data_IF_898190749063
#
_entry.id   IF_898190749063
#
_cell.length_a   1.000
_cell.length_b   1.000
_cell.length_c   1.000
_cell.angle_alpha   90.00
_cell.angle_beta   90.00
_cell.angle_gamma   90.00
#
_symmetry.space_group_name_H-M   'P 1'
#
loop_
_entity.id
_entity.type
_entity.pdbx_description
1 polymer ?
#
# COMPACT_ATOMS: atom_id res chain seq x y z
N UNK A 1 -21.06 27.84 -16.56
CA UNK A 1 -22.02 27.40 -15.66
C UNK A 1 -20.78 26.96 -14.68
N UNK A 2 -20.17 26.91 -13.88
CA UNK A 2 -19.72 26.66 -13.11
C UNK A 2 -20.17 25.55 -11.85
N UNK A 3 -20.10 24.60 -12.29
CA UNK A 3 -20.94 23.34 -11.41
C UNK A 3 -19.97 23.49 -10.04
N UNK A 4 -21.05 24.09 -9.39
CA UNK A 4 -20.60 24.27 -7.86
C UNK A 4 -20.85 22.22 -7.65
N UNK A 5 -19.97 21.74 -7.48
CA UNK A 5 -19.81 20.24 -6.41
C UNK A 5 -20.11 20.36 -5.36
N UNK A 6 -21.16 19.67 -5.12
CA UNK A 6 -21.73 19.85 -3.80
C UNK A 6 -20.93 18.76 -2.93
N UNK A 7 -20.46 19.25 -1.71
CA UNK A 7 -19.56 18.97 -0.75
C UNK A 7 -20.26 18.03 -0.11
N UNK A 8 -20.27 16.72 0.11
CA UNK A 8 -20.69 15.74 1.16
C UNK A 8 -20.06 15.97 2.39
N UNK A 9 -20.36 16.27 3.59
CA UNK A 9 -20.44 16.36 4.73
C UNK A 9 -20.41 15.00 5.67
N UNK A 10 -19.90 14.47 6.70
CA UNK A 10 -19.99 13.62 7.46
C UNK A 10 -19.72 14.57 8.95
N UNK A 11 -20.42 13.66 9.81
CA UNK A 11 -19.96 14.25 11.74
C UNK A 11 -19.29 13.31 12.10
N UNK A 12 -17.96 13.78 12.74
CA UNK A 12 -16.84 12.67 13.18
C UNK A 12 -17.68 11.82 14.18
N UNK A 13 -17.38 10.70 14.09
CA UNK A 13 -18.04 9.57 15.53
C UNK A 13 -17.06 9.80 16.75
N UNK A 14 -15.84 10.59 16.55
CA UNK A 14 -15.14 10.78 17.97
C UNK A 14 -15.54 12.23 18.86
N UNK A 15 -14.88 13.56 17.47
CA UNK A 15 -15.38 14.87 18.26
C UNK A 15 -17.07 15.20 17.81
N UNK A 16 -17.72 14.86 17.21
CA UNK A 16 -18.96 15.13 17.00
C UNK A 16 -19.27 16.19 15.66
N UNK A 17 -18.27 16.82 15.60
CA UNK A 17 -17.72 18.04 14.55
C UNK A 17 -18.02 17.25 13.02
N UNK A 18 -18.43 18.09 12.17
CA UNK A 18 -18.63 18.37 10.57
C UNK A 18 -16.97 17.97 10.52
N UNK A 19 -16.92 17.45 9.05
CA UNK A 19 -15.76 17.88 8.39
C UNK A 19 -16.32 17.22 6.81
N UNK A 20 -15.35 18.13 5.43
CA UNK A 20 -16.31 17.49 4.59
C UNK A 20 -15.29 16.10 3.93
N UNK A 21 -15.92 15.15 3.09
CA UNK A 21 -15.21 13.83 2.48
C UNK A 21 -13.84 14.11 2.42
N UNK A 22 -13.34 14.73 1.99
CA UNK A 22 -11.71 14.59 1.76
C UNK A 22 -10.82 14.65 3.25
N UNK A 23 -11.72 15.02 4.19
CA UNK A 23 -11.14 14.79 5.36
C UNK A 23 -11.40 14.15 6.51
N UNK A 24 -12.03 12.43 5.64
CA UNK A 24 -12.78 11.73 6.81
C UNK A 24 -12.40 10.11 6.15
N UNK A 25 -11.54 9.90 7.36
CA UNK A 25 -11.75 8.23 7.33
C UNK A 25 -12.76 7.23 7.86
N UNK A 26 -12.90 6.29 6.80
CA UNK A 26 -13.73 5.07 7.49
C UNK A 26 -12.93 4.61 8.50
N UNK A 27 -13.28 4.08 9.28
CA UNK A 27 -12.44 3.30 10.15
C UNK A 27 -13.52 2.64 11.24
N UNK A 28 -13.34 0.88 11.08
CA UNK A 28 -14.68 0.14 11.57
C UNK A 28 -16.11 0.94 11.33
N UNK A 29 -16.25 1.30 10.35
CA UNK A 29 -17.86 1.55 9.89
C UNK A 29 -17.88 2.63 9.87
N UNK A 30 -17.23 3.48 10.95
CA UNK A 30 -17.32 4.98 11.53
C UNK A 30 -16.67 5.73 10.56
N UNK A 31 -17.57 7.23 10.33
CA UNK A 31 -16.36 8.49 9.45
C UNK A 31 -16.24 9.00 11.12
N UNK A 32 -14.43 9.31 10.90
CA UNK A 32 -13.18 9.78 11.40
C UNK A 32 -12.80 11.06 11.11
N UNK A 33 -12.75 12.30 11.25
CA UNK A 33 -12.14 13.44 10.86
C UNK A 33 -9.87 13.32 10.89
N UNK A 34 -9.65 13.75 9.98
CA UNK A 34 -8.38 13.72 9.73
C UNK A 34 -7.68 14.22 11.52
N UNK A 35 -8.47 15.22 11.70
CA UNK A 35 -7.83 15.81 13.07
C UNK A 35 -7.91 14.95 14.21
N UNK A 36 -8.87 14.23 14.08
CA UNK A 36 -8.93 13.16 15.82
C UNK A 36 -8.32 11.97 15.39
N UNK A 37 -7.56 11.71 13.97
CA UNK A 37 -6.69 10.47 13.61
C UNK A 37 -5.43 11.08 14.10
N UNK A 38 -5.12 12.60 13.30
CA UNK A 38 -3.61 12.92 13.06
C UNK A 38 -3.09 14.13 13.94
N UNK A 39 -4.07 14.10 14.46
CA UNK A 39 -4.13 15.75 14.93
C UNK A 39 -4.14 16.94 14.12
N UNK A 40 -3.26 17.93 14.48
CA UNK A 40 -2.44 19.34 13.75
C UNK A 40 -1.81 18.66 12.61
N UNK A 41 -1.02 17.62 12.40
CA UNK A 41 -0.03 17.54 11.68
C UNK A 41 -0.38 17.29 9.73
N UNK A 42 0.31 17.46 9.62
CA UNK A 42 0.85 18.02 7.80
C UNK A 42 0.82 16.78 7.17
N UNK A 43 0.03 16.25 6.31
CA UNK A 43 0.23 15.24 5.44
C UNK A 43 1.53 15.35 4.45
N UNK A 44 2.44 14.46 4.29
CA UNK A 44 3.66 14.30 3.80
C UNK A 44 2.87 14.08 1.57
N UNK A 45 3.35 14.26 0.83
CA UNK A 45 2.76 13.74 -0.59
C UNK A 45 4.25 12.82 -1.25
N UNK A 46 3.48 11.68 -1.69
CA UNK A 46 4.36 10.46 -1.62
C UNK A 46 4.15 9.99 -3.29
N UNK A 47 4.98 10.41 -4.75
CA UNK A 47 4.92 9.92 -5.44
C UNK A 47 5.56 8.72 -5.80
N UNK A 48 4.99 7.91 -6.46
CA UNK A 48 5.20 6.60 -7.57
C UNK A 48 5.97 6.30 -8.53
N UNK A 49 7.26 5.53 -7.95
CA UNK A 49 8.05 5.69 -9.20
C UNK A 49 7.87 4.68 -10.36
N UNK A 50 7.35 3.83 -10.08
CA UNK A 50 6.32 2.96 -10.80
C UNK A 50 5.59 2.23 -10.43
N UNK A 51 4.94 0.80 -11.56
CA UNK A 51 3.90 -0.06 -11.25
C UNK A 51 4.03 -0.79 -11.65
N UNK A 52 3.75 -1.97 -10.43
CA UNK A 52 3.83 -3.74 -11.05
C UNK A 52 2.79 -4.33 -11.79
N UNK A 53 3.29 -4.85 -13.03
CA UNK A 53 2.28 -5.85 -13.37
C UNK A 53 2.20 -7.48 -13.30
N UNK A 54 1.64 -8.24 -13.05
CA UNK A 54 1.78 -9.39 -12.61
C UNK A 54 -0.07 -9.71 -12.85
N UNK A 55 -0.31 -11.35 -12.78
CA UNK A 55 -1.24 -11.99 -13.40
C UNK A 55 -2.34 -12.05 -11.56
N UNK A 56 -1.84 -11.45 -10.75
CA UNK A 56 -2.19 -11.47 -9.52
C UNK A 56 -3.46 -9.83 -9.42
N UNK A 57 -4.66 -10.79 -8.68
CA UNK A 57 -5.48 -10.10 -8.91
C UNK A 57 -6.18 -10.00 -7.44
N UNK A 58 -6.84 -8.85 -6.69
CA UNK A 58 -7.43 -9.03 -4.99
C UNK A 58 -8.22 -10.12 -4.95
N UNK A 59 -8.32 -10.75 -3.94
CA UNK A 59 -9.07 -12.38 -3.38
C UNK A 59 -10.78 -11.57 -3.31
N UNK A 60 -11.94 -12.00 -3.98
CA UNK A 60 -13.24 -11.33 -3.50
C UNK A 60 -13.66 -11.91 -2.06
N UNK A 61 -12.69 -12.67 -1.59
CA UNK A 61 -13.24 -12.71 0.05
C UNK A 61 -11.75 -13.24 0.67
N UNK A 62 -11.08 -12.46 1.90
CA UNK A 62 -10.64 -12.77 2.85
C UNK A 62 -8.83 -11.68 2.69
N UNK A 63 -8.14 -11.85 2.68
CA UNK A 63 -6.89 -10.96 2.78
C UNK A 63 -6.14 -11.47 1.35
N UNK A 64 -6.11 -12.30 0.73
CA UNK A 64 -4.93 -12.78 -0.37
C UNK A 64 -5.31 -12.40 -1.49
N UNK A 65 -4.38 -12.93 -2.42
CA UNK A 65 -4.45 -12.68 -4.29
C UNK A 65 -4.86 -13.99 -4.67
N UNK A 66 -5.51 -13.76 -5.86
CA UNK A 66 -5.89 -15.25 -6.66
C UNK A 66 -4.97 -14.66 -8.27
N UNK A 67 -4.63 -16.00 -8.91
CA UNK A 67 -4.02 -15.96 -10.08
C UNK A 67 -2.58 -16.71 -9.93
N UNK A 68 -1.95 -16.55 -10.94
CA UNK A 68 -0.87 -17.34 -10.91
C UNK A 68 0.21 -16.45 -10.77
N UNK A 69 0.46 -17.72 -9.22
CA UNK A 69 2.63 -17.08 -8.51
C UNK A 69 3.34 -16.96 -9.57
N UNK A 70 4.12 -16.20 -9.47
CA UNK A 70 5.07 -16.23 -10.59
C UNK A 70 6.15 -14.70 -10.36
N UNK A 71 7.16 -14.35 -12.06
CA UNK A 71 7.58 -13.58 -11.76
C UNK A 71 6.75 -12.18 -12.16
N UNK A 72 6.70 -11.34 -11.55
CA UNK A 72 5.90 -10.15 -11.43
C UNK A 72 6.90 -8.59 -12.20
N UNK A 73 6.69 -7.69 -12.84
CA UNK A 73 7.43 -6.93 -13.00
C UNK A 73 7.10 -5.46 -12.41
N UNK A 74 8.20 -5.05 -11.70
CA UNK A 74 7.99 -3.45 -11.56
C UNK A 74 8.22 -2.42 -12.75
N UNK A 75 7.78 -2.00 -13.30
CA UNK A 75 7.96 -0.96 -14.92
C UNK A 75 8.04 0.49 -13.82
N UNK A 76 9.85 0.83 -13.56
CA UNK A 76 9.96 2.18 -13.64
C UNK A 76 9.43 3.28 -14.54
N UNK A 77 9.80 4.61 -14.29
CA UNK A 77 9.93 6.03 -15.59
C UNK A 77 10.92 5.54 -15.68
N UNK A 78 11.14 6.01 -17.01
CA UNK A 78 12.89 6.30 -17.27
C UNK A 78 13.63 6.82 -16.76
N UNK A 79 13.26 8.09 -16.16
CA UNK A 79 13.92 9.35 -15.50
C UNK A 79 14.57 8.34 -13.80
N UNK A 80 14.12 7.16 -13.73
CA UNK A 80 14.45 6.07 -13.00
C UNK A 80 15.97 5.42 -12.75
N UNK A 81 16.49 5.03 -14.29
CA UNK A 81 17.10 4.89 -14.78
C UNK A 81 18.59 4.88 -14.35
N UNK A 82 19.11 5.76 -13.53
CA UNK A 82 19.92 6.53 -12.89
C UNK A 82 20.44 6.00 -11.59
N UNK A 83 19.19 5.38 -10.77
CA UNK A 83 18.92 5.26 -9.27
C UNK A 83 18.86 3.44 -8.86
N UNK A 84 19.22 3.12 -10.67
CA UNK A 84 19.47 1.49 -10.60
C UNK A 84 21.18 1.10 -10.63
N UNK A 85 22.08 1.75 -10.23
CA UNK A 85 23.31 1.47 -10.70
C UNK A 85 23.65 0.06 -9.22
N UNK A 86 24.29 -0.49 -9.85
CA UNK A 86 24.63 -2.00 -9.03
C UNK A 86 23.78 -2.78 -8.35
N UNK A 87 22.16 -2.10 -8.53
CA UNK A 87 20.71 -2.91 -8.21
C UNK A 87 20.88 -4.28 -8.66
N UNK A 88 21.41 -4.28 -9.52
CA UNK A 88 21.78 -5.80 -10.49
C UNK A 88 22.65 -6.71 -9.23
N UNK A 89 23.19 -6.25 -8.83
CA UNK A 89 24.30 -6.80 -7.66
C UNK A 89 23.68 -7.33 -5.84
N UNK A 90 22.44 -6.96 -6.14
CA UNK A 90 21.35 -7.30 -5.03
C UNK A 90 20.61 -8.65 -5.26
N UNK A 91 20.63 -9.49 -4.49
CA UNK A 91 19.40 -11.05 -5.12
C UNK A 91 18.36 -10.60 -4.25
N UNK A 92 17.77 -9.54 -3.37
CA UNK A 92 16.89 -9.43 -2.41
C UNK A 92 16.67 -8.38 -2.47
N UNK A 93 15.52 -7.73 -2.93
CA UNK A 93 15.28 -6.56 -2.79
C UNK A 93 13.86 -5.86 -1.58
N UNK A 94 13.87 -4.96 -0.70
CA UNK A 94 12.44 -4.53 -0.21
C UNK A 94 12.20 -3.42 -1.26
N UNK A 95 10.84 -3.88 -1.39
CA UNK A 95 9.78 -3.10 -2.47
C UNK A 95 8.90 -2.69 -1.35
N UNK A 96 8.60 -1.02 -1.62
CA UNK A 96 7.76 -0.44 -0.96
C UNK A 96 6.59 0.07 -1.64
N UNK A 97 5.24 -0.20 -1.27
CA UNK A 97 4.49 -0.05 -2.03
C UNK A 97 2.71 0.33 -1.62
N UNK A 98 1.68 0.86 -2.72
CA UNK A 98 0.25 1.44 -1.90
C UNK A 98 -0.39 0.16 -2.26
N UNK A 99 -1.12 0.01 -1.12
CA UNK A 99 -2.37 -1.09 -1.55
C UNK A 99 -3.27 -0.27 -2.14
N UNK A 100 -3.09 0.81 -3.13
CA UNK A 100 -4.69 1.12 -3.69
C UNK A 100 -5.96 0.09 -3.62
N UNK A 101 -6.20 -0.93 -3.79
CA UNK A 101 -6.99 -1.68 -4.05
C UNK A 101 -7.57 -2.36 -2.48
N UNK A 102 -7.33 -1.47 -1.05
CA UNK A 102 -7.53 -1.61 0.50
C UNK A 102 -8.55 -0.82 0.44
N UNK A 103 -9.55 -1.83 0.98
CA UNK A 103 -10.77 -1.15 1.76
C UNK A 103 -10.44 -0.06 2.74
N UNK A 104 -11.68 0.42 3.57
CA UNK A 104 -12.03 0.69 4.80
C UNK A 104 -11.15 0.55 5.78
N UNK A 105 -10.34 1.40 6.61
CA UNK A 105 -9.63 0.96 7.68
C UNK A 105 -10.17 0.24 8.98
N UNK A 106 -9.73 -0.63 9.32
CA UNK A 106 -10.13 -1.88 10.55
C UNK A 106 -9.15 -1.24 12.06
N UNK A 107 -9.37 -0.89 13.07
CA UNK A 107 -8.65 -0.60 14.27
C UNK A 107 -8.12 -2.45 14.59
N UNK A 108 -9.43 -2.92 14.69
CA UNK A 108 -9.38 -4.61 15.45
C UNK A 108 -9.64 -5.68 13.93
N UNK A 109 -9.26 -6.95 14.20
CA UNK A 109 -9.20 -7.90 13.22
C UNK A 109 -8.88 -9.15 13.63
N UNK A 110 -9.65 -10.32 13.02
CA UNK A 110 -8.65 -11.85 13.41
C UNK A 110 -7.69 -11.68 12.57
N UNK A 111 -6.47 -12.15 12.97
CA UNK A 111 -5.07 -12.01 12.04
C UNK A 111 -4.99 -13.84 11.89
N UNK A 112 -4.47 -14.65 10.71
CA UNK A 112 -4.03 -15.57 10.57
C UNK A 112 -5.03 -16.75 10.54
N UNK A 113 -4.90 -17.75 9.82
CA UNK A 113 -6.11 -19.01 10.37
C UNK A 113 -6.42 -19.12 11.47
N UNK A 114 -5.29 -19.45 12.70
CA UNK A 114 -5.94 -19.16 13.87
C UNK A 114 -6.70 -18.35 14.79
N UNK A 115 -7.13 -16.89 13.80
CA UNK A 115 -8.78 -16.36 14.08
C UNK A 115 -7.87 -15.56 14.88
N UNK A 116 -6.42 -15.12 15.81
CA UNK A 116 -6.12 -14.28 17.36
C UNK A 116 -6.51 -12.93 16.44
N UNK A 117 -7.29 -12.51 17.65
CA UNK A 117 -7.82 -11.10 17.22
C UNK A 117 -6.85 -10.16 17.97
N UNK A 118 -6.26 -9.19 16.85
CA UNK A 118 -5.52 -8.36 17.25
C UNK A 118 -5.68 -6.59 16.63
N UNK A 119 -4.63 -6.05 17.20
CA UNK A 119 -4.66 -4.54 16.75
C UNK A 119 -3.98 -4.38 15.13
N UNK A 120 -4.40 -3.64 14.28
CA UNK A 120 -3.77 -3.40 13.07
C UNK A 120 -2.23 -2.73 13.15
N UNK A 121 -1.86 -2.55 13.80
CA UNK A 121 -0.20 -2.47 13.51
C UNK A 121 0.26 -3.60 14.49
N UNK A 122 -0.59 -4.62 15.02
CA UNK A 122 0.17 -5.76 15.75
C UNK A 122 0.11 -6.75 14.24
N UNK A 123 -0.05 -6.23 12.99
CA UNK A 123 -0.30 -7.45 11.49
C UNK A 123 -0.23 -6.70 10.27
N UNK A 124 -0.06 -7.30 9.03
CA UNK A 124 0.32 -7.06 8.36
C UNK A 124 -1.55 -7.12 7.30
N UNK A 125 -2.15 -6.96 7.66
CA UNK A 125 -3.52 -6.56 6.99
C UNK A 125 -3.20 -5.12 5.93
N UNK A 126 -4.22 -5.25 4.90
CA UNK A 126 -4.48 -3.69 3.99
C UNK A 126 -4.73 -2.86 4.72
N UNK A 127 -5.80 -3.03 5.35
CA UNK A 127 -7.10 -2.63 5.97
C UNK A 127 -6.49 -1.23 7.19
N UNK A 128 -5.18 -0.67 6.91
CA UNK A 128 -4.35 0.05 7.72
C UNK A 128 -4.10 1.92 7.12
N UNK A 129 -4.03 2.13 7.96
CA UNK A 129 -3.98 4.03 7.92
C UNK A 129 -3.31 4.64 6.74
N UNK A 130 -1.81 3.92 6.61
CA UNK A 130 -1.19 4.67 5.37
C UNK A 130 -1.60 3.72 3.98
N UNK A 131 -1.84 2.67 3.94
CA UNK A 131 -1.76 1.20 3.13
C UNK A 131 -0.60 1.51 2.37
N UNK A 132 0.01 1.16 3.23
CA UNK A 132 1.62 0.74 3.29
C UNK A 132 1.97 -0.72 3.15
N UNK A 133 2.54 -1.35 1.92
CA UNK A 133 3.06 -2.85 1.83
C UNK A 133 4.23 -2.66 1.88
N UNK A 134 5.25 -3.27 2.21
CA UNK A 134 6.14 -3.70 2.46
C UNK A 134 6.75 -5.41 1.82
N UNK A 135 7.55 -5.43 1.35
CA UNK A 135 8.00 -6.44 1.30
C UNK A 135 8.86 -7.28 0.47
N UNK A 136 10.30 -8.01 1.28
CA UNK A 136 11.20 -8.63 0.43
C UNK A 136 11.00 -9.69 -0.49
N UNK A 137 11.85 -9.30 -1.80
CA UNK A 137 11.86 -9.96 -2.92
C UNK A 137 12.79 -10.72 -3.69
N UNK A 138 13.27 -11.47 -4.37
CA UNK A 138 14.05 -12.02 -4.79
C UNK A 138 13.96 -10.86 -6.72
N UNK A 139 15.17 -10.50 -6.57
CA UNK A 139 15.60 -9.56 -7.88
C UNK A 139 15.84 -10.86 -8.72
N UNK A 140 15.15 -11.36 -10.02
CA UNK A 140 15.77 -11.61 -10.83
C UNK A 140 16.55 -11.32 -12.00
N UNK A 141 16.57 -10.60 -12.38
CA UNK A 141 16.89 -9.29 -13.93
C UNK A 141 16.68 -8.05 -13.66
N UNK A 142 17.05 -7.18 -14.14
CA UNK A 142 16.81 -5.95 -14.45
C UNK A 142 16.91 -5.88 -16.47
N UNK A 143 15.83 -5.61 -16.72
CA UNK A 143 16.08 -5.09 -18.67
C UNK A 143 15.40 -3.76 -18.89
N UNK A 144 16.43 -2.41 -19.25
CA UNK A 144 16.19 -1.39 -18.76
C UNK A 144 15.73 -0.92 -17.54
N UNK A 145 14.65 -0.06 -17.11
CA UNK A 145 13.85 0.11 -15.87
C UNK A 145 12.75 -0.76 -15.92
N UNK A 146 12.98 -1.92 -16.46
CA UNK A 146 11.75 -2.98 -15.90
C UNK A 146 13.05 -4.19 -14.94
N UNK A 147 12.46 -3.79 -13.38
CA UNK A 147 12.68 -4.99 -12.31
C UNK A 147 12.44 -6.23 -12.68
N UNK A 148 12.09 -7.52 -12.99
CA UNK A 148 11.65 -8.88 -12.86
C UNK A 148 11.56 -9.47 -11.30
N UNK A 149 11.06 -9.23 -10.37
CA UNK A 149 11.14 -9.70 -9.16
C UNK A 149 9.95 -11.09 -8.85
N UNK A 150 10.57 -12.53 -7.93
CA UNK A 150 9.89 -12.96 -7.36
C UNK A 150 9.62 -13.47 -5.72
N UNK A 151 8.25 -13.36 -5.76
CA UNK A 151 7.72 -13.76 -4.42
C UNK A 151 6.76 -12.04 -4.15
N UNK A 152 6.95 -11.22 -5.14
CA UNK A 152 5.91 -10.33 -4.71
C UNK A 152 4.13 -10.47 -4.31
N UNK A 153 3.59 -10.23 -3.63
CA UNK A 153 2.34 -9.78 -3.09
C UNK A 153 1.46 -8.59 -3.58
N UNK A 154 1.68 -8.45 -4.66
CA UNK A 154 1.07 -6.98 -4.98
C UNK A 154 0.16 -7.61 -6.14
N UNK A 155 -0.82 -6.41 -6.40
CA UNK A 155 -1.99 -6.78 -7.84
C UNK A 155 -1.34 -6.21 -8.75
N UNK A 156 -1.82 -6.56 -9.84
CA UNK A 156 -1.51 -5.51 -11.24
C UNK A 156 -2.14 -4.10 -10.79
N UNK A 157 -1.61 -3.18 -11.20
CA UNK A 157 -1.80 -1.90 -11.37
C UNK A 157 -1.41 -1.34 -10.04
N UNK A 158 -0.65 -1.93 -8.83
CA UNK A 158 -0.32 -1.84 -7.92
C UNK A 158 1.63 -0.53 -7.92
N UNK A 159 0.58 0.62 -7.36
CA UNK A 159 1.86 1.96 -7.73
C UNK A 159 3.49 1.23 -6.99
N UNK A 160 4.39 1.52 -6.81
CA UNK A 160 5.60 1.24 -6.27
C UNK A 160 6.14 2.61 -5.68
N UNK A 161 6.23 2.55 -4.38
CA UNK A 161 6.80 3.94 -3.47
C UNK A 161 8.44 4.43 -3.55
N UNK A 162 8.90 3.36 -3.66
CA UNK A 162 10.27 2.85 -3.32
C UNK A 162 10.93 1.77 -3.49
N UNK A 163 12.09 1.57 -3.37
CA UNK A 163 12.96 -0.22 -3.42
C UNK A 163 14.13 0.69 -2.27
N UNK A 164 14.34 -0.87 -2.01
CA UNK A 164 15.88 -0.66 -0.84
C UNK A 164 16.41 -2.36 -1.29
N UNK A 165 17.53 -2.14 -0.74
CA UNK A 165 18.47 -2.84 -0.59
C UNK A 165 17.93 -4.34 0.61
N UNK A 166 17.81 -5.39 0.37
CA UNK A 166 17.22 -5.84 1.76
C UNK A 166 17.85 -5.50 3.53
N UNK A 167 17.02 -4.91 4.00
CA UNK A 167 17.58 -4.53 5.73
C UNK A 167 17.89 -6.50 6.01
N UNK A 168 19.20 -6.40 6.29
CA UNK A 168 19.71 -7.69 7.28
C UNK A 168 20.39 -7.45 8.28
N UNK A 169 19.88 -7.47 9.51
CA UNK A 169 20.62 -7.33 10.54
C UNK A 169 21.35 -9.16 11.16
N UNK A 170 20.50 -9.94 10.76
CA UNK A 170 20.73 -11.26 11.34
C UNK A 170 20.00 -11.97 10.08
N UNK A 171 20.49 -12.90 9.69
CA UNK A 171 20.04 -14.28 8.62
C UNK A 171 19.02 -15.15 8.86
#
# INVERSE_FOLDING_TARGET
>A
MIKVKNKKYYKCSRCHKEAVHDKIYIIDDKPVCVTCIYGKKKPFKIYPIGVVRSELRRAKKGFGTTGKEGISRIELLESQKPFLYKLEEEKIITVVYYLHEADAVKSIFNRGLEGKKVGVFASRTPYRLSKIGIQDVKLVKIEGTTLYVEGLDAVNGTPVLDIKMKWSLFD
#
